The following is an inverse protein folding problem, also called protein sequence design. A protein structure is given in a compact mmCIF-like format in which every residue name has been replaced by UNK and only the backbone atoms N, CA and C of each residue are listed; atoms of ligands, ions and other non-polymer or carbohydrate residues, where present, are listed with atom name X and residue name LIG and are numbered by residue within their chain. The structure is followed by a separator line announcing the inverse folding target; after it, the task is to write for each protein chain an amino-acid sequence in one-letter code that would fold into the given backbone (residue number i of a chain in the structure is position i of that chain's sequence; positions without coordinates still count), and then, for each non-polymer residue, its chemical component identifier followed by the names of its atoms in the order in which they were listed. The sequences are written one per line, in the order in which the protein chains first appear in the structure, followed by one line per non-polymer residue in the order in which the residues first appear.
data_IF_872821234537
#
_entry.id   IF_872821234537
#
_cell.length_a   1.000
_cell.length_b   1.000
_cell.length_c   1.000
_cell.angle_alpha   90.00
_cell.angle_beta   90.00
_cell.angle_gamma   90.00
#
_symmetry.space_group_name_H-M   'P 1'
#
loop_
_entity.id
_entity.type
_entity.pdbx_description
1 polymer ?
2 non-polymer ?
3 non-polymer ?
4 water ?
#
# COMPACT_ATOMS: atom_id res chain seq x y z
N UNK A 1 -7.11 25.69 0.88
CA UNK A 1 -7.43 26.95 0.21
C UNK A 1 -6.81 26.91 -1.18
N UNK A 2 -5.56 26.47 -1.19
CA UNK A 2 -4.78 26.13 -2.36
C UNK A 2 -4.26 24.70 -2.17
N UNK A 3 -4.44 23.87 -3.20
CA UNK A 3 -4.12 22.45 -3.10
C UNK A 3 -2.99 22.02 -4.01
N UNK A 4 -1.92 22.81 -4.02
CA UNK A 4 -0.79 22.54 -4.90
C UNK A 4 0.22 21.67 -4.16
N UNK A 5 0.57 20.52 -4.73
CA UNK A 5 1.57 19.70 -4.06
C UNK A 5 3.00 20.20 -4.27
N UNK A 6 3.83 19.96 -3.29
CA UNK A 6 5.28 20.15 -3.37
C UNK A 6 6.01 18.87 -3.01
N UNK A 7 7.24 18.70 -3.47
CA UNK A 7 8.05 17.54 -3.06
C UNK A 7 8.05 17.26 -1.57
N UNK A 8 7.82 18.26 -0.72
CA UNK A 8 7.68 18.01 0.71
C UNK A 8 6.52 17.12 1.13
N UNK A 9 5.50 17.01 0.27
CA UNK A 9 4.33 16.20 0.60
C UNK A 9 4.59 14.71 0.34
N UNK A 10 5.76 14.43 -0.19
CA UNK A 10 6.21 13.07 -0.37
C UNK A 10 5.35 12.20 -1.29
N UNK A 11 4.76 12.79 -2.30
CA UNK A 11 3.97 11.98 -3.24
C UNK A 11 4.86 11.27 -4.25
N UNK A 12 4.66 9.96 -4.42
CA UNK A 12 5.49 9.21 -5.35
C UNK A 12 4.59 8.41 -6.30
N UNK A 13 5.15 8.03 -7.44
CA UNK A 13 4.37 7.29 -8.41
C UNK A 13 5.21 6.18 -9.03
N UNK A 14 4.61 5.04 -9.34
CA UNK A 14 5.40 3.99 -10.03
C UNK A 14 5.56 4.36 -11.49
N UNK A 15 6.69 3.98 -12.12
CA UNK A 15 6.80 4.20 -13.56
C UNK A 15 5.70 3.51 -14.39
N UNK A 16 5.23 2.41 -13.83
CA UNK A 16 4.22 1.60 -14.49
C UNK A 16 2.82 2.19 -14.37
N UNK A 17 2.65 3.28 -13.63
CA UNK A 17 1.30 3.83 -13.43
C UNK A 17 0.99 4.77 -14.59
N UNK A 18 1.65 5.93 -14.64
CA UNK A 18 1.45 6.84 -15.78
C UNK A 18 1.92 6.18 -17.06
N UNK A 19 2.82 5.18 -16.93
CA UNK A 19 3.29 4.55 -18.18
C UNK A 19 2.44 3.37 -18.61
N UNK A 20 1.27 3.15 -18.01
CA UNK A 20 0.43 2.00 -18.39
C UNK A 20 -0.12 2.25 -19.79
N UNK A 21 0.08 1.34 -20.74
CA UNK A 21 -0.32 1.59 -22.12
C UNK A 21 -1.77 1.27 -22.38
N UNK A 22 -2.48 0.73 -21.39
CA UNK A 22 -3.91 0.57 -21.64
C UNK A 22 -4.27 -0.81 -22.15
N UNK A 23 -3.33 -1.74 -22.16
CA UNK A 23 -3.76 -3.11 -22.53
C UNK A 23 -4.50 -3.78 -21.41
N UNK A 24 -5.67 -4.36 -21.67
CA UNK A 24 -6.47 -4.98 -20.60
C UNK A 24 -6.81 -6.40 -21.12
N UNK A 25 -7.55 -7.25 -20.44
CA UNK A 25 -7.64 -8.64 -20.94
C UNK A 25 -8.49 -8.72 -22.20
N UNK A 26 -9.20 -7.63 -22.53
CA UNK A 26 -10.00 -7.70 -23.75
C UNK A 26 -9.60 -6.71 -24.81
N UNK A 27 -8.47 -6.01 -24.66
CA UNK A 27 -8.15 -5.03 -25.70
C UNK A 27 -6.70 -4.63 -25.78
N UNK A 28 -6.33 -4.09 -26.92
CA UNK A 28 -4.97 -3.67 -27.21
C UNK A 28 -4.64 -2.36 -26.52
N UNK A 29 -3.35 -2.03 -26.52
CA UNK A 29 -2.91 -0.75 -25.95
C UNK A 29 -3.55 0.44 -26.65
N UNK A 30 -3.85 1.51 -25.91
CA UNK A 30 -4.40 2.72 -26.51
C UNK A 30 -3.41 3.88 -26.43
N UNK A 31 -2.27 3.67 -25.77
CA UNK A 31 -1.27 4.75 -25.64
C UNK A 31 0.09 4.21 -26.02
N UNK A 32 0.96 5.07 -26.57
CA UNK A 32 2.33 4.54 -26.77
C UNK A 32 3.12 4.48 -25.47
N UNK A 33 4.23 3.75 -25.54
CA UNK A 33 5.04 3.64 -24.33
C UNK A 33 5.70 5.00 -24.05
N UNK A 34 5.89 5.22 -22.76
CA UNK A 34 6.55 6.39 -22.27
C UNK A 34 7.99 6.05 -21.91
N UNK A 35 8.94 6.86 -22.32
CA UNK A 35 10.30 6.72 -21.82
C UNK A 35 10.36 7.11 -20.35
N UNK A 36 10.96 6.29 -19.49
CA UNK A 36 11.07 6.57 -18.06
C UNK A 36 11.58 7.97 -17.76
N UNK A 37 12.51 8.42 -18.61
CA UNK A 37 13.09 9.76 -18.39
C UNK A 37 12.01 10.84 -18.57
N UNK A 38 11.15 10.61 -19.54
CA UNK A 38 10.07 11.55 -19.77
C UNK A 38 9.10 11.54 -18.58
N UNK A 39 8.81 10.35 -18.06
CA UNK A 39 7.90 10.31 -16.92
C UNK A 39 8.50 11.02 -15.71
N UNK A 40 9.81 10.84 -15.50
CA UNK A 40 10.41 11.50 -14.34
C UNK A 40 10.28 13.01 -14.49
N UNK A 41 10.56 13.52 -15.68
CA UNK A 41 10.50 14.97 -15.90
C UNK A 41 9.08 15.49 -15.74
N UNK A 42 8.10 14.78 -16.26
CA UNK A 42 6.71 15.26 -16.16
C UNK A 42 6.18 15.20 -14.73
N UNK A 43 6.48 14.13 -14.04
CA UNK A 43 6.03 14.03 -12.67
C UNK A 43 6.69 15.08 -11.78
N UNK A 44 7.95 15.40 -12.09
CA UNK A 44 8.58 16.45 -11.29
C UNK A 44 7.88 17.79 -11.48
N UNK A 45 7.47 18.08 -12.70
CA UNK A 45 6.75 19.32 -12.97
C UNK A 45 5.44 19.42 -12.22
N UNK A 46 4.82 18.29 -11.94
CA UNK A 46 3.51 18.31 -11.28
C UNK A 46 3.62 18.41 -9.78
N UNK A 47 4.85 18.29 -9.24
CA UNK A 47 5.02 18.45 -7.79
C UNK A 47 5.32 17.14 -7.10
N UNK A 48 5.53 16.05 -7.84
CA UNK A 48 5.90 14.80 -7.19
C UNK A 48 7.27 14.87 -6.49
N UNK A 49 7.46 14.02 -5.51
CA UNK A 49 8.68 13.86 -4.72
C UNK A 49 9.57 12.79 -5.33
N UNK A 50 8.97 11.71 -5.90
CA UNK A 50 9.83 10.68 -6.47
C UNK A 50 9.09 9.62 -7.28
N UNK A 51 9.83 8.57 -7.70
CA UNK A 51 9.23 7.55 -8.55
C UNK A 51 9.71 6.21 -7.99
N UNK A 52 8.99 5.14 -8.37
CA UNK A 52 9.38 3.80 -8.01
C UNK A 52 9.40 2.95 -9.29
N UNK A 53 9.99 1.75 -9.23
CA UNK A 53 10.04 0.98 -10.46
C UNK A 53 10.12 -0.50 -10.17
N UNK A 54 9.61 -1.33 -11.06
CA UNK A 54 10.05 -2.71 -11.17
C UNK A 54 11.35 -2.77 -12.01
N UNK A 55 12.17 -3.77 -11.75
CA UNK A 55 13.34 -4.00 -12.62
C UNK A 55 12.99 -3.90 -14.09
N UNK A 56 11.95 -4.60 -14.55
CA UNK A 56 11.65 -4.62 -15.96
C UNK A 56 10.97 -3.37 -16.49
N UNK A 57 10.56 -2.42 -15.66
CA UNK A 57 10.12 -1.14 -16.16
C UNK A 57 11.30 -0.26 -16.63
N UNK A 58 12.44 -0.46 -15.95
CA UNK A 58 13.60 0.42 -16.14
C UNK A 58 14.55 -0.20 -17.15
N UNK A 59 14.74 -1.51 -16.99
CA UNK A 59 15.64 -2.26 -17.87
C UNK A 59 14.86 -3.37 -18.57
N UNK A 60 14.68 -3.23 -19.89
CA UNK A 60 13.88 -4.23 -20.61
C UNK A 60 14.47 -5.63 -20.39
N UNK A 61 13.52 -6.56 -20.25
CA UNK A 61 13.87 -7.93 -19.95
C UNK A 61 14.81 -8.44 -21.05
N UNK A 62 15.86 -9.15 -20.70
CA UNK A 62 16.83 -9.75 -21.60
C UNK A 62 18.06 -8.87 -21.81
N UNK A 63 17.95 -7.63 -21.35
CA UNK A 63 18.97 -6.63 -21.60
C UNK A 63 20.37 -7.16 -21.28
N UNK A 64 21.31 -6.89 -22.19
CA UNK A 64 22.70 -7.20 -21.95
C UNK A 64 23.26 -6.34 -20.84
N UNK A 65 24.31 -6.81 -20.20
CA UNK A 65 24.95 -6.00 -19.15
C UNK A 65 25.32 -4.63 -19.67
N UNK A 66 25.60 -4.46 -20.97
CA UNK A 66 25.98 -3.10 -21.36
C UNK A 66 24.73 -2.26 -21.53
N UNK A 67 23.67 -2.79 -22.12
CA UNK A 67 22.46 -2.01 -22.28
C UNK A 67 21.90 -1.60 -20.92
N UNK A 68 22.02 -2.48 -19.96
CA UNK A 68 21.60 -2.23 -18.58
C UNK A 68 22.24 -0.97 -18.01
N UNK A 69 23.57 -0.90 -18.05
CA UNK A 69 24.28 0.27 -17.50
C UNK A 69 23.85 1.55 -18.19
N UNK A 70 23.53 1.50 -19.47
CA UNK A 70 23.11 2.66 -20.22
C UNK A 70 21.73 3.13 -19.78
N UNK A 71 20.82 2.19 -19.56
CA UNK A 71 19.46 2.54 -19.15
C UNK A 71 19.52 3.17 -17.77
N UNK A 72 20.38 2.62 -16.93
CA UNK A 72 20.42 3.18 -15.58
C UNK A 72 21.04 4.57 -15.57
N UNK A 73 22.11 4.78 -16.36
CA UNK A 73 22.76 6.09 -16.35
C UNK A 73 21.83 7.16 -16.89
N UNK A 74 21.05 6.94 -17.94
CA UNK A 74 20.03 7.89 -18.39
C UNK A 74 19.01 8.23 -17.31
N UNK A 75 18.58 7.19 -16.61
CA UNK A 75 17.60 7.41 -15.53
C UNK A 75 18.18 8.28 -14.42
N UNK A 76 19.39 7.90 -14.01
CA UNK A 76 20.05 8.65 -12.95
C UNK A 76 20.29 10.08 -13.36
N UNK A 77 20.57 10.33 -14.65
CA UNK A 77 20.71 11.74 -15.02
C UNK A 77 19.41 12.47 -14.89
N UNK A 78 18.27 11.82 -15.26
CA UNK A 78 16.99 12.49 -15.06
C UNK A 78 16.71 12.75 -13.59
N UNK A 79 17.14 11.83 -12.73
CA UNK A 79 16.88 12.08 -11.31
C UNK A 79 17.69 13.30 -10.83
N UNK A 80 18.95 13.33 -11.25
CA UNK A 80 19.80 14.46 -10.86
C UNK A 80 19.33 15.80 -11.40
N UNK A 81 18.80 15.78 -12.59
CA UNK A 81 18.31 16.98 -13.25
C UNK A 81 17.06 17.54 -12.59
N UNK A 82 16.28 16.66 -11.96
CA UNK A 82 15.00 17.09 -11.40
C UNK A 82 14.92 17.11 -9.89
N UNK A 83 15.83 16.46 -9.16
CA UNK A 83 15.73 16.41 -7.72
C UNK A 83 14.79 15.29 -7.28
N UNK A 84 14.31 14.47 -8.21
CA UNK A 84 13.41 13.35 -7.85
C UNK A 84 14.15 12.25 -7.12
N UNK A 85 13.51 11.60 -6.15
CA UNK A 85 14.09 10.52 -5.40
C UNK A 85 13.49 9.15 -5.80
N UNK A 86 14.15 8.06 -5.39
CA UNK A 86 13.63 6.72 -5.63
C UNK A 86 13.49 5.97 -4.31
N UNK A 87 12.38 6.14 -3.60
CA UNK A 87 12.31 5.56 -2.27
C UNK A 87 11.96 4.08 -2.19
N UNK A 88 11.46 3.50 -3.27
CA UNK A 88 11.02 2.10 -3.21
C UNK A 88 11.33 1.49 -4.54
N UNK A 89 11.63 0.19 -4.55
CA UNK A 89 11.69 -0.55 -5.80
C UNK A 89 11.09 -1.94 -5.56
N UNK A 90 10.90 -2.62 -6.69
CA UNK A 90 10.27 -3.96 -6.59
C UNK A 90 10.69 -4.79 -7.79
N UNK A 91 10.29 -6.05 -7.83
CA UNK A 91 10.74 -6.96 -8.88
C UNK A 91 9.52 -7.35 -9.72
N UNK A 92 9.64 -7.46 -11.02
CA UNK A 92 8.52 -8.05 -11.78
C UNK A 92 8.69 -9.56 -11.78
N UNK A 93 7.90 -10.25 -10.95
CA UNK A 93 7.88 -11.74 -10.99
C UNK A 93 6.51 -12.21 -11.47
N UNK A 94 5.93 -11.51 -12.45
CA UNK A 94 4.55 -11.88 -12.86
C UNK A 94 4.32 -11.77 -14.35
N UNK A 95 5.09 -10.99 -15.10
CA UNK A 95 4.73 -10.80 -16.52
C UNK A 95 5.22 -11.91 -17.43
N UNK A 96 6.49 -12.28 -17.30
CA UNK A 96 7.03 -13.29 -18.20
C UNK A 96 6.34 -14.62 -18.03
N UNK A 97 6.09 -15.33 -19.13
CA UNK A 97 5.50 -16.68 -19.04
C UNK A 97 6.19 -17.63 -18.07
N UNK A 98 7.50 -17.50 -17.80
CA UNK A 98 8.12 -18.46 -16.89
C UNK A 98 7.51 -18.38 -15.50
N UNK A 99 6.87 -17.25 -15.17
CA UNK A 99 6.29 -17.07 -13.82
C UNK A 99 4.82 -17.43 -13.80
N UNK A 100 4.34 -18.22 -14.76
CA UNK A 100 2.89 -18.50 -14.85
C UNK A 100 2.37 -19.26 -13.65
N UNK A 101 3.19 -20.01 -12.89
CA UNK A 101 2.71 -20.65 -11.67
C UNK A 101 3.35 -20.07 -10.43
N UNK A 102 3.96 -18.89 -10.59
CA UNK A 102 4.52 -18.21 -9.44
C UNK A 102 6.00 -17.95 -9.62
N UNK A 103 6.59 -17.20 -8.69
CA UNK A 103 8.05 -16.98 -8.63
C UNK A 103 8.54 -17.74 -7.41
N UNK A 104 8.35 -17.23 -6.22
CA UNK A 104 8.86 -17.89 -5.03
C UNK A 104 8.14 -19.20 -4.72
N UNK A 105 6.91 -19.39 -5.19
CA UNK A 105 6.19 -20.62 -4.84
C UNK A 105 5.77 -21.43 -6.07
N UNK A 106 6.45 -21.20 -7.19
CA UNK A 106 6.24 -22.01 -8.38
C UNK A 106 6.48 -23.47 -8.06
N UNK A 107 5.72 -24.40 -8.64
CA UNK A 107 5.98 -25.78 -8.29
C UNK A 107 7.37 -26.21 -8.80
N UNK A 108 7.83 -25.66 -9.91
CA UNK A 108 9.15 -26.05 -10.43
C UNK A 108 10.26 -25.41 -9.62
N UNK A 109 11.17 -26.21 -9.07
CA UNK A 109 12.24 -25.66 -8.21
C UNK A 109 13.17 -24.77 -8.97
N UNK A 110 13.48 -25.09 -10.25
CA UNK A 110 14.39 -24.21 -10.99
C UNK A 110 13.79 -22.82 -11.19
N UNK A 111 12.48 -22.72 -11.38
CA UNK A 111 11.89 -21.36 -11.48
C UNK A 111 12.02 -20.61 -10.18
N UNK A 112 11.82 -21.26 -9.01
CA UNK A 112 11.97 -20.59 -7.73
C UNK A 112 13.40 -20.07 -7.54
N UNK A 113 14.40 -20.84 -7.97
CA UNK A 113 15.79 -20.32 -7.85
C UNK A 113 16.01 -19.14 -8.76
N UNK A 114 15.49 -19.20 -9.99
CA UNK A 114 15.62 -18.05 -10.89
C UNK A 114 14.93 -16.81 -10.32
N UNK A 115 13.72 -16.98 -9.75
CA UNK A 115 13.02 -15.83 -9.17
C UNK A 115 13.85 -15.16 -8.08
N UNK A 116 14.51 -15.94 -7.24
CA UNK A 116 15.35 -15.34 -6.21
C UNK A 116 16.54 -14.62 -6.84
N UNK A 117 17.21 -15.21 -7.80
CA UNK A 117 18.35 -14.49 -8.39
C UNK A 117 17.90 -13.21 -9.08
N UNK A 118 16.74 -13.20 -9.75
CA UNK A 118 16.25 -11.97 -10.40
C UNK A 118 15.96 -10.90 -9.36
N UNK A 119 15.41 -11.31 -8.22
CA UNK A 119 15.15 -10.36 -7.15
C UNK A 119 16.43 -9.77 -6.57
N UNK A 120 17.39 -10.64 -6.24
CA UNK A 120 18.65 -10.14 -5.59
C UNK A 120 19.35 -9.17 -6.47
N UNK A 121 19.41 -9.44 -7.77
CA UNK A 121 20.00 -8.49 -8.70
C UNK A 121 19.38 -7.09 -8.62
N UNK A 122 18.07 -7.06 -8.45
CA UNK A 122 17.42 -5.74 -8.40
C UNK A 122 17.54 -5.13 -7.01
N UNK A 123 17.72 -5.94 -5.96
CA UNK A 123 17.91 -5.27 -4.66
C UNK A 123 19.19 -4.46 -4.68
N UNK A 124 20.25 -5.06 -5.30
CA UNK A 124 21.49 -4.28 -5.40
C UNK A 124 21.27 -2.96 -6.12
N UNK A 125 20.52 -3.00 -7.21
CA UNK A 125 20.27 -1.78 -7.97
C UNK A 125 19.44 -0.81 -7.15
N UNK A 126 18.46 -1.30 -6.39
CA UNK A 126 17.67 -0.39 -5.60
C UNK A 126 18.49 0.37 -4.56
N UNK A 127 19.36 -0.37 -3.87
CA UNK A 127 20.23 0.26 -2.88
C UNK A 127 21.09 1.34 -3.54
N UNK A 128 21.58 1.04 -4.71
CA UNK A 128 22.41 1.99 -5.43
C UNK A 128 21.68 3.30 -5.73
N UNK A 129 20.40 3.17 -6.03
CA UNK A 129 19.57 4.33 -6.31
C UNK A 129 18.97 4.97 -5.07
N UNK A 130 19.22 4.42 -3.90
CA UNK A 130 18.81 5.09 -2.66
C UNK A 130 17.48 4.63 -2.12
N UNK A 131 16.96 3.49 -2.63
CA UNK A 131 15.65 3.13 -2.07
C UNK A 131 15.72 2.62 -0.66
N UNK A 132 14.71 2.87 0.15
CA UNK A 132 14.67 2.45 1.53
C UNK A 132 13.80 1.23 1.75
N UNK A 133 12.90 1.00 0.81
CA UNK A 133 11.94 -0.10 0.96
C UNK A 133 11.92 -0.95 -0.29
N UNK A 134 11.85 -2.25 -0.18
CA UNK A 134 11.82 -3.14 -1.32
C UNK A 134 10.48 -3.87 -1.24
N UNK A 135 9.60 -3.69 -2.23
CA UNK A 135 8.26 -4.29 -2.13
C UNK A 135 8.22 -5.62 -2.85
N UNK A 136 7.40 -6.55 -2.34
CA UNK A 136 7.13 -7.80 -3.03
C UNK A 136 5.63 -7.97 -3.20
N UNK A 137 5.17 -8.03 -4.44
CA UNK A 137 3.77 -8.38 -4.67
C UNK A 137 3.78 -9.76 -5.35
N UNK A 138 3.30 -10.78 -4.65
CA UNK A 138 3.37 -12.13 -5.27
C UNK A 138 2.09 -12.38 -6.05
N UNK A 139 1.95 -11.66 -7.16
CA UNK A 139 0.75 -11.72 -8.01
C UNK A 139 0.51 -13.10 -8.61
N UNK A 140 1.54 -13.90 -8.82
CA UNK A 140 1.31 -15.22 -9.44
C UNK A 140 1.40 -16.33 -8.39
N UNK A 141 1.54 -16.03 -7.11
CA UNK A 141 1.65 -17.09 -6.12
C UNK A 141 0.24 -17.50 -5.72
N UNK A 142 -0.22 -18.68 -6.12
CA UNK A 142 -1.63 -18.98 -5.83
C UNK A 142 -2.08 -20.10 -6.75
N UNK A 143 -3.38 -20.13 -7.08
CA UNK A 143 -3.89 -21.29 -7.80
C UNK A 143 -5.29 -21.01 -8.35
N UNK A 144 -5.65 -21.75 -9.40
CA UNK A 144 -7.04 -21.70 -9.85
C UNK A 144 -7.81 -22.94 -9.38
N UNK A 145 -7.09 -23.96 -8.91
CA UNK A 145 -7.73 -25.22 -8.53
C UNK A 145 -7.07 -25.78 -7.27
N UNK A 146 -7.82 -26.66 -6.58
CA UNK A 146 -7.42 -27.06 -5.24
C UNK A 146 -6.22 -27.97 -5.22
N UNK A 147 -6.09 -28.84 -6.21
CA UNK A 147 -4.98 -29.79 -6.05
C UNK A 147 -3.66 -29.26 -6.56
N UNK A 148 -3.66 -28.12 -7.25
CA UNK A 148 -2.47 -27.62 -7.89
C UNK A 148 -1.43 -27.12 -6.91
N UNK A 149 -1.83 -26.80 -5.69
CA UNK A 149 -0.89 -26.09 -4.79
C UNK A 149 -1.15 -26.58 -3.39
N UNK A 150 -0.20 -27.24 -2.76
CA UNK A 150 -0.32 -27.58 -1.35
C UNK A 150 0.05 -26.32 -0.59
N UNK A 151 -0.91 -25.70 0.13
CA UNK A 151 -0.55 -24.36 0.60
C UNK A 151 0.44 -24.42 1.75
N UNK A 152 0.45 -25.47 2.53
CA UNK A 152 1.47 -25.55 3.55
C UNK A 152 2.86 -25.63 2.93
N UNK A 153 3.05 -26.42 1.88
CA UNK A 153 4.40 -26.47 1.27
C UNK A 153 4.70 -25.14 0.63
N UNK A 154 3.68 -24.52 0.04
CA UNK A 154 3.94 -23.23 -0.59
C UNK A 154 4.32 -22.17 0.43
N UNK A 155 3.71 -22.16 1.60
CA UNK A 155 4.17 -21.19 2.60
C UNK A 155 5.57 -21.50 3.11
N UNK A 156 5.90 -22.80 3.16
CA UNK A 156 7.32 -23.09 3.49
C UNK A 156 8.25 -22.49 2.45
N UNK A 157 7.88 -22.60 1.16
CA UNK A 157 8.74 -22.04 0.11
C UNK A 157 8.77 -20.52 0.15
N UNK A 158 7.63 -19.92 0.51
CA UNK A 158 7.59 -18.45 0.60
C UNK A 158 8.47 -17.97 1.75
N UNK A 159 8.39 -18.68 2.89
CA UNK A 159 9.23 -18.30 4.05
C UNK A 159 10.70 -18.50 3.71
N UNK A 160 10.99 -19.62 3.02
CA UNK A 160 12.38 -19.87 2.60
C UNK A 160 12.91 -18.75 1.74
N UNK A 161 12.12 -18.27 0.77
CA UNK A 161 12.57 -17.18 -0.08
C UNK A 161 12.77 -15.89 0.69
N UNK A 162 11.82 -15.49 1.53
CA UNK A 162 12.04 -14.23 2.24
C UNK A 162 13.17 -14.35 3.26
N UNK A 163 13.35 -15.51 3.85
CA UNK A 163 14.48 -15.71 4.78
C UNK A 163 15.81 -15.55 4.05
N UNK A 164 15.95 -16.13 2.87
CA UNK A 164 17.15 -15.95 2.08
C UNK A 164 17.37 -14.50 1.67
N UNK A 165 16.33 -13.76 1.28
CA UNK A 165 16.54 -12.35 0.98
C UNK A 165 16.97 -11.57 2.21
N UNK A 166 16.49 -11.95 3.40
CA UNK A 166 16.89 -11.24 4.62
C UNK A 166 18.36 -11.57 4.92
N UNK A 167 18.72 -12.82 4.71
CA UNK A 167 20.13 -13.20 4.87
C UNK A 167 21.00 -12.38 3.94
N UNK A 168 20.58 -12.19 2.71
CA UNK A 168 21.32 -11.46 1.71
C UNK A 168 21.50 -10.00 2.14
N UNK A 169 20.43 -9.30 2.52
CA UNK A 169 20.65 -7.87 2.78
C UNK A 169 21.46 -7.71 4.06
N UNK A 170 21.35 -8.62 5.01
CA UNK A 170 22.10 -8.42 6.24
C UNK A 170 23.57 -8.73 6.01
N UNK A 171 23.86 -9.73 5.20
CA UNK A 171 25.26 -10.05 4.93
C UNK A 171 25.92 -8.96 4.08
N UNK A 172 25.16 -8.25 3.26
CA UNK A 172 25.70 -7.15 2.48
C UNK A 172 25.75 -5.86 3.27
N UNK A 173 25.15 -5.83 4.47
CA UNK A 173 25.10 -4.61 5.27
C UNK A 173 24.18 -3.54 4.74
N UNK A 174 23.15 -3.89 3.97
CA UNK A 174 22.30 -2.89 3.33
C UNK A 174 21.24 -2.41 4.34
N UNK A 175 20.87 -1.16 4.21
CA UNK A 175 19.85 -0.51 5.01
C UNK A 175 18.62 -0.46 4.09
N UNK A 176 17.92 -1.57 4.07
CA UNK A 176 16.70 -1.57 3.23
C UNK A 176 15.78 -2.53 3.98
N UNK A 177 14.47 -2.30 3.93
CA UNK A 177 13.56 -3.22 4.59
C UNK A 177 12.57 -3.71 3.52
N UNK A 178 11.90 -4.81 3.81
CA UNK A 178 11.02 -5.41 2.83
C UNK A 178 9.56 -5.11 3.17
N UNK A 179 8.70 -5.00 2.15
CA UNK A 179 7.29 -4.79 2.46
C UNK A 179 6.46 -5.72 1.55
N UNK A 180 5.59 -6.52 2.13
CA UNK A 180 4.79 -7.42 1.31
C UNK A 180 3.49 -6.74 0.99
N UNK A 181 3.08 -6.82 -0.27
CA UNK A 181 1.87 -6.20 -0.74
C UNK A 181 0.81 -7.28 -0.92
N UNK A 182 -0.22 -7.36 -0.13
CA UNK A 182 -1.28 -8.36 -0.32
C UNK A 182 -2.25 -8.01 -1.44
N UNK A 183 -2.85 -9.08 -1.99
CA UNK A 183 -3.98 -8.91 -2.94
C UNK A 183 -4.77 -10.20 -2.89
N UNK A 184 -6.08 -10.24 -2.82
CA UNK A 184 -6.74 -11.51 -2.64
C UNK A 184 -6.88 -12.42 -3.86
N UNK A 185 -6.93 -11.82 -5.04
CA UNK A 185 -7.10 -12.59 -6.28
C UNK A 185 -6.70 -11.68 -7.45
N UNK A 186 -6.53 -12.25 -8.61
CA UNK A 186 -6.29 -11.61 -9.90
C UNK A 186 -4.81 -11.24 -9.97
N UNK A 187 -3.98 -11.88 -10.79
CA UNK A 187 -4.42 -12.76 -11.86
C UNK A 187 -4.64 -14.20 -11.48
N UNK A 188 -4.26 -14.66 -10.29
CA UNK A 188 -4.57 -16.06 -9.97
C UNK A 188 -5.96 -16.12 -9.35
N UNK A 189 -6.62 -17.27 -9.42
CA UNK A 189 -7.95 -17.38 -8.85
C UNK A 189 -7.98 -17.06 -7.37
N UNK A 190 -6.98 -17.50 -6.61
CA UNK A 190 -6.79 -17.06 -5.24
C UNK A 190 -5.29 -16.84 -5.07
N UNK A 191 -4.89 -15.75 -4.43
CA UNK A 191 -3.46 -15.48 -4.26
C UNK A 191 -3.12 -15.74 -2.82
N UNK A 192 -1.91 -16.25 -2.57
CA UNK A 192 -1.51 -16.52 -1.19
C UNK A 192 -1.22 -15.22 -0.44
N UNK A 193 -1.42 -15.20 0.89
CA UNK A 193 -1.38 -14.01 1.73
C UNK A 193 -2.32 -12.96 1.20
N UNK A 194 -3.62 -13.26 1.18
CA UNK A 194 -4.55 -12.41 0.43
C UNK A 194 -4.92 -11.07 1.04
N UNK A 195 -4.62 -10.88 2.34
CA UNK A 195 -5.03 -9.63 2.96
C UNK A 195 -3.90 -9.15 3.87
N UNK A 196 -4.04 -7.88 4.27
CA UNK A 196 -3.05 -7.40 5.26
C UNK A 196 -2.91 -8.30 6.45
N UNK A 197 -4.02 -8.85 6.98
CA UNK A 197 -3.90 -9.71 8.13
C UNK A 197 -3.06 -10.94 7.86
N UNK A 198 -3.32 -11.65 6.72
CA UNK A 198 -2.52 -12.85 6.41
C UNK A 198 -1.04 -12.53 6.25
N UNK A 199 -0.71 -11.38 5.67
CA UNK A 199 0.70 -11.00 5.50
C UNK A 199 1.32 -10.68 6.84
N UNK A 200 0.63 -9.94 7.71
CA UNK A 200 1.20 -9.67 9.04
C UNK A 200 1.44 -10.94 9.81
N UNK A 201 0.55 -11.92 9.67
CA UNK A 201 0.72 -13.16 10.45
C UNK A 201 1.91 -13.95 9.94
N UNK A 202 2.06 -13.95 8.61
CA UNK A 202 3.17 -14.67 8.01
C UNK A 202 4.53 -14.13 8.43
N UNK A 203 4.65 -12.81 8.46
CA UNK A 203 5.90 -12.14 8.79
C UNK A 203 6.41 -12.56 10.16
N UNK A 204 5.51 -12.88 11.07
CA UNK A 204 5.91 -13.23 12.43
C UNK A 204 6.57 -14.59 12.42
N UNK A 205 6.51 -15.33 11.33
CA UNK A 205 7.15 -16.67 11.27
C UNK A 205 8.48 -16.64 10.52
N UNK A 206 8.92 -15.43 10.15
CA UNK A 206 10.15 -15.28 9.41
C UNK A 206 11.33 -15.30 10.39
N UNK A 207 12.52 -15.58 9.88
CA UNK A 207 13.60 -15.66 10.89
C UNK A 207 13.92 -14.29 11.45
N UNK A 208 13.83 -13.22 10.66
CA UNK A 208 14.18 -11.89 11.18
C UNK A 208 12.98 -10.95 10.92
N UNK A 209 11.94 -11.10 11.72
CA UNK A 209 10.69 -10.40 11.43
C UNK A 209 10.88 -8.90 11.39
N UNK A 210 11.91 -8.34 12.03
CA UNK A 210 12.00 -6.88 12.08
C UNK A 210 12.31 -6.28 10.73
N UNK A 211 12.76 -7.06 9.74
CA UNK A 211 13.11 -6.53 8.44
C UNK A 211 11.89 -6.46 7.50
N UNK A 212 10.76 -6.96 7.96
CA UNK A 212 9.61 -7.09 7.04
C UNK A 212 8.37 -6.39 7.55
N UNK A 213 7.68 -5.65 6.64
CA UNK A 213 6.39 -5.07 7.03
C UNK A 213 5.41 -5.27 5.86
N UNK A 214 4.34 -4.46 5.86
CA UNK A 214 3.39 -4.57 4.75
C UNK A 214 3.36 -3.31 3.92
N UNK A 215 2.91 -3.45 2.68
CA UNK A 215 2.65 -2.40 1.73
C UNK A 215 1.19 -2.58 1.27
N UNK A 216 0.23 -2.18 2.06
CA UNK A 216 -1.18 -2.41 1.68
C UNK A 216 -1.57 -1.46 0.55
N UNK A 217 -2.54 -1.92 -0.29
CA UNK A 217 -3.09 -1.09 -1.35
C UNK A 217 -4.59 -0.88 -1.14
N UNK A 218 -5.07 0.34 -1.25
CA UNK A 218 -6.48 0.61 -0.96
C UNK A 218 -7.41 -0.38 -1.66
N UNK A 219 -7.24 -0.54 -2.97
CA UNK A 219 -8.25 -1.28 -3.73
C UNK A 219 -8.14 -2.76 -3.43
N UNK A 220 -6.97 -3.27 -2.99
CA UNK A 220 -6.86 -4.72 -2.82
C UNK A 220 -7.61 -5.19 -1.59
N UNK A 221 -7.55 -4.44 -0.49
CA UNK A 221 -8.37 -4.92 0.64
C UNK A 221 -9.85 -4.74 0.33
N UNK A 222 -10.17 -3.73 -0.46
CA UNK A 222 -11.58 -3.55 -0.86
C UNK A 222 -12.06 -4.63 -1.81
N UNK A 223 -11.20 -5.34 -2.49
CA UNK A 223 -11.61 -6.46 -3.35
C UNK A 223 -12.08 -7.64 -2.50
N UNK A 224 -11.76 -7.59 -1.20
CA UNK A 224 -12.28 -8.58 -0.26
C UNK A 224 -13.40 -7.98 0.59
N UNK A 225 -13.83 -6.77 0.26
CA UNK A 225 -14.98 -6.21 1.00
C UNK A 225 -14.54 -5.71 2.36
N UNK A 226 -13.24 -5.55 2.60
CA UNK A 226 -12.82 -5.20 3.95
C UNK A 226 -12.63 -3.69 4.12
N UNK A 227 -12.54 -3.26 5.37
CA UNK A 227 -12.42 -1.81 5.63
C UNK A 227 -10.94 -1.46 5.62
N UNK A 228 -10.51 -0.68 4.62
CA UNK A 228 -9.07 -0.40 4.49
C UNK A 228 -8.56 0.43 5.64
N UNK A 229 -9.18 1.50 6.09
CA UNK A 229 -8.64 2.15 7.30
C UNK A 229 -8.51 1.27 8.51
N UNK A 230 -9.44 0.33 8.70
CA UNK A 230 -9.24 -0.60 9.84
C UNK A 230 -8.00 -1.45 9.66
N UNK A 231 -7.75 -1.92 8.43
CA UNK A 231 -6.58 -2.81 8.24
C UNK A 231 -5.32 -1.99 8.40
N UNK A 232 -5.34 -0.74 7.95
CA UNK A 232 -4.16 0.12 8.17
C UNK A 232 -3.94 0.35 9.65
N UNK A 233 -5.02 0.51 10.41
CA UNK A 233 -4.84 0.73 11.86
C UNK A 233 -4.17 -0.49 12.46
N UNK A 234 -4.56 -1.70 12.00
CA UNK A 234 -3.96 -2.90 12.58
C UNK A 234 -2.47 -2.96 12.19
N UNK A 235 -2.15 -2.58 10.98
CA UNK A 235 -0.75 -2.56 10.57
C UNK A 235 0.05 -1.52 11.36
N UNK A 236 -0.51 -0.35 11.61
CA UNK A 236 0.16 0.65 12.46
C UNK A 236 0.33 0.16 13.90
N UNK A 237 -0.72 -0.47 14.44
CA UNK A 237 -0.63 -1.01 15.81
C UNK A 237 0.50 -2.01 15.92
N UNK A 238 0.77 -2.80 14.88
CA UNK A 238 1.80 -3.82 14.88
C UNK A 238 3.19 -3.25 14.62
N UNK A 239 3.25 -1.96 14.25
CA UNK A 239 4.48 -1.31 13.88
C UNK A 239 4.97 -1.76 12.51
N UNK A 240 4.05 -2.09 11.58
CA UNK A 240 4.51 -2.71 10.35
C UNK A 240 4.08 -1.97 9.09
N UNK A 241 3.59 -0.76 9.20
CA UNK A 241 3.24 -0.01 7.98
C UNK A 241 4.49 0.65 7.39
N UNK A 242 5.14 -0.08 6.50
CA UNK A 242 6.39 0.42 5.97
C UNK A 242 6.21 1.29 4.72
N UNK A 243 5.07 1.12 4.05
CA UNK A 243 4.83 1.88 2.81
C UNK A 243 3.34 1.69 2.53
N UNK A 244 2.81 2.43 1.59
CA UNK A 244 1.37 2.28 1.33
C UNK A 244 1.09 2.62 -0.13
N UNK A 245 0.14 1.92 -0.76
CA UNK A 245 -0.23 2.18 -2.15
C UNK A 245 -1.62 2.79 -2.18
N UNK A 246 -1.73 4.00 -2.71
CA UNK A 246 -2.99 4.72 -2.66
C UNK A 246 -3.67 4.72 -4.01
N UNK A 247 -4.98 4.44 -4.04
CA UNK A 247 -5.72 4.45 -5.31
C UNK A 247 -7.20 4.33 -4.97
N UNK A 248 -8.04 4.04 -5.93
CA UNK A 248 -9.48 3.90 -5.66
C UNK A 248 -10.05 2.65 -6.33
N UNK A 249 -11.17 2.18 -5.77
CA UNK A 249 -11.73 0.89 -6.19
C UNK A 249 -13.24 0.99 -5.93
N UNK A 250 -14.06 0.61 -6.90
CA UNK A 250 -15.48 0.57 -6.62
C UNK A 250 -15.93 -0.88 -6.28
N UNK A 251 -15.67 -1.28 -5.06
CA UNK A 251 -16.15 -2.52 -4.46
C UNK A 251 -15.51 -3.79 -4.93
N UNK A 252 -16.27 -4.88 -4.90
CA UNK A 252 -15.70 -6.21 -5.16
C UNK A 252 -15.85 -6.58 -6.62
N UNK A 253 -14.74 -6.51 -7.34
CA UNK A 253 -14.65 -6.78 -8.77
C UNK A 253 -13.17 -6.80 -9.14
N UNK A 254 -12.86 -6.80 -10.42
CA UNK A 254 -11.48 -6.75 -10.88
C UNK A 254 -10.76 -5.53 -10.27
N UNK A 255 -9.44 -5.60 -10.21
CA UNK A 255 -8.65 -4.50 -9.60
C UNK A 255 -8.65 -3.29 -10.51
N UNK A 256 -9.35 -2.21 -10.10
CA UNK A 256 -9.47 -1.09 -11.01
C UNK A 256 -8.29 -0.14 -10.99
N UNK A 257 -7.64 0.01 -9.84
CA UNK A 257 -6.53 0.94 -9.70
C UNK A 257 -6.93 2.32 -10.17
N UNK A 258 -8.08 2.85 -9.70
CA UNK A 258 -8.45 4.20 -10.12
C UNK A 258 -7.61 5.24 -9.40
N UNK A 259 -7.70 6.50 -9.87
CA UNK A 259 -6.95 7.50 -9.11
C UNK A 259 -7.43 7.63 -7.68
N UNK A 260 -6.49 7.99 -6.79
CA UNK A 260 -6.86 8.17 -5.40
C UNK A 260 -7.94 9.25 -5.24
N UNK A 261 -8.95 8.93 -4.42
CA UNK A 261 -10.11 9.79 -4.20
C UNK A 261 -11.32 9.24 -4.93
N UNK A 262 -11.07 8.59 -6.04
CA UNK A 262 -12.16 7.89 -6.76
C UNK A 262 -12.49 6.62 -5.98
N UNK A 263 -13.58 5.96 -6.33
CA UNK A 263 -13.92 4.78 -5.54
C UNK A 263 -14.65 5.21 -4.28
N UNK A 264 -14.22 4.63 -3.16
CA UNK A 264 -14.93 4.87 -1.91
C UNK A 264 -14.37 6.13 -1.27
N UNK A 265 -15.08 7.24 -1.49
CA UNK A 265 -14.52 8.53 -1.04
C UNK A 265 -14.51 8.65 0.47
N UNK A 266 -15.56 8.16 1.15
CA UNK A 266 -15.48 8.31 2.61
C UNK A 266 -14.36 7.48 3.20
N UNK A 267 -14.09 6.29 2.64
CA UNK A 267 -12.94 5.53 3.15
C UNK A 267 -11.61 6.25 2.93
N UNK A 268 -11.54 7.02 1.83
CA UNK A 268 -10.32 7.79 1.60
C UNK A 268 -10.20 8.84 2.67
N UNK A 269 -11.29 9.45 3.07
CA UNK A 269 -11.25 10.50 4.12
C UNK A 269 -10.76 9.89 5.40
N UNK A 270 -11.33 8.73 5.78
CA UNK A 270 -10.90 8.14 7.05
C UNK A 270 -9.49 7.59 6.96
N UNK A 271 -9.04 7.18 5.80
CA UNK A 271 -7.63 6.79 5.69
C UNK A 271 -6.71 7.98 5.90
N UNK A 272 -6.99 9.09 5.21
CA UNK A 272 -6.10 10.27 5.37
C UNK A 272 -6.10 10.74 6.83
N UNK A 273 -7.27 10.78 7.45
CA UNK A 273 -7.36 11.13 8.89
C UNK A 273 -6.42 10.28 9.70
N UNK A 274 -6.46 8.96 9.45
CA UNK A 274 -5.62 8.04 10.23
C UNK A 274 -4.13 8.22 9.93
N UNK A 275 -3.74 8.29 8.66
CA UNK A 275 -2.32 8.44 8.40
C UNK A 275 -1.76 9.72 8.99
N UNK A 276 -2.53 10.80 8.90
CA UNK A 276 -1.99 12.09 9.37
C UNK A 276 -2.01 12.12 10.89
N UNK A 277 -3.04 11.54 11.49
CA UNK A 277 -3.06 11.62 12.97
C UNK A 277 -2.07 10.64 13.54
N UNK A 278 -1.75 9.50 12.91
CA UNK A 278 -0.74 8.59 13.42
C UNK A 278 0.67 9.06 13.07
N UNK A 279 0.80 10.07 12.25
CA UNK A 279 2.10 10.63 11.88
C UNK A 279 2.86 9.69 10.98
N UNK A 280 2.16 8.99 10.08
CA UNK A 280 2.87 8.15 9.08
C UNK A 280 3.85 9.03 8.30
N UNK A 281 5.12 8.62 8.25
CA UNK A 281 6.04 9.53 7.59
C UNK A 281 6.63 8.98 6.30
N UNK A 282 6.12 7.86 5.81
CA UNK A 282 6.71 7.30 4.61
C UNK A 282 6.12 7.99 3.39
N UNK A 283 6.47 7.49 2.22
CA UNK A 283 5.92 8.04 0.98
C UNK A 283 4.41 7.82 0.83
N UNK A 284 3.78 8.77 0.14
CA UNK A 284 2.38 8.61 -0.26
C UNK A 284 2.45 8.17 -1.72
N UNK A 285 2.48 6.88 -1.89
CA UNK A 285 2.69 6.32 -3.20
C UNK A 285 1.38 6.01 -3.93
N UNK A 286 1.27 6.41 -5.18
CA UNK A 286 0.07 6.11 -5.94
C UNK A 286 0.35 4.96 -6.90
N UNK A 287 -0.43 3.90 -6.71
CA UNK A 287 -0.34 2.75 -7.63
C UNK A 287 -1.66 2.78 -8.39
N UNK A 288 -1.71 3.46 -9.52
CA UNK A 288 -3.01 3.68 -10.17
C UNK A 288 -2.81 3.49 -11.67
N UNK A 289 -3.92 3.32 -12.39
CA UNK A 289 -3.80 3.24 -13.85
C UNK A 289 -4.69 4.28 -14.48
N UNK A 290 -4.17 5.26 -15.21
CA UNK A 290 -5.07 6.22 -15.87
C UNK A 290 -5.93 5.42 -16.86
N UNK A 291 -7.25 5.57 -16.84
CA UNK A 291 -8.08 4.71 -17.70
C UNK A 291 -7.70 4.72 -19.15
N UNK A 292 -7.99 3.60 -19.84
CA UNK A 292 -7.46 3.52 -21.22
C UNK A 292 -8.25 4.39 -22.19
N UNK A 293 -9.31 5.07 -21.75
CA UNK A 293 -10.04 6.07 -22.50
C UNK A 293 -9.20 7.32 -22.70
N UNK A 294 -8.15 7.48 -21.94
CA UNK A 294 -7.47 8.78 -21.90
C UNK A 294 -6.27 8.85 -22.85
N UNK A 295 -6.01 10.06 -23.36
CA UNK A 295 -4.71 10.29 -24.03
C UNK A 295 -3.69 10.77 -23.02
N UNK A 296 -2.48 11.18 -23.47
CA UNK A 296 -1.49 11.61 -22.51
C UNK A 296 -1.92 12.82 -21.70
N UNK A 297 -2.72 13.74 -22.24
CA UNK A 297 -3.16 14.83 -21.40
C UNK A 297 -4.01 14.32 -20.25
N UNK A 298 -4.83 13.30 -20.49
CA UNK A 298 -5.63 12.72 -19.41
C UNK A 298 -4.80 11.93 -18.43
N UNK A 299 -3.70 11.32 -18.89
CA UNK A 299 -2.79 10.67 -17.93
C UNK A 299 -2.28 11.66 -16.90
N UNK A 300 -1.80 12.83 -17.35
CA UNK A 300 -1.25 13.80 -16.38
C UNK A 300 -2.34 14.45 -15.53
N UNK A 301 -3.51 14.59 -16.09
CA UNK A 301 -4.64 15.08 -15.31
C UNK A 301 -5.00 14.13 -14.17
N UNK A 302 -5.02 12.85 -14.51
CA UNK A 302 -5.36 11.84 -13.50
C UNK A 302 -4.29 11.75 -12.42
N UNK A 303 -2.99 11.81 -12.79
CA UNK A 303 -1.93 11.85 -11.79
C UNK A 303 -2.02 13.07 -10.90
N UNK A 304 -2.30 14.23 -11.53
CA UNK A 304 -2.45 15.41 -10.68
C UNK A 304 -3.61 15.28 -9.73
N UNK A 305 -4.68 14.61 -10.18
CA UNK A 305 -5.86 14.49 -9.30
C UNK A 305 -5.59 13.62 -8.07
N UNK A 306 -4.68 12.65 -8.21
CA UNK A 306 -4.31 11.84 -7.06
C UNK A 306 -3.84 12.72 -5.90
N UNK A 307 -2.92 13.63 -6.28
CA UNK A 307 -2.27 14.47 -5.27
C UNK A 307 -3.25 15.51 -4.73
N UNK A 308 -4.04 16.07 -5.64
CA UNK A 308 -5.02 17.08 -5.24
C UNK A 308 -6.01 16.50 -4.23
N UNK A 309 -6.48 15.29 -4.53
CA UNK A 309 -7.51 14.74 -3.63
C UNK A 309 -6.92 14.40 -2.26
N UNK A 310 -5.67 13.92 -2.20
CA UNK A 310 -5.08 13.73 -0.88
C UNK A 310 -5.07 15.07 -0.14
N UNK A 311 -4.64 16.12 -0.80
CA UNK A 311 -4.48 17.39 -0.07
C UNK A 311 -5.82 17.97 0.33
N UNK A 312 -6.88 17.78 -0.47
CA UNK A 312 -8.18 18.27 0.01
C UNK A 312 -8.61 17.47 1.22
N UNK A 313 -8.50 16.14 1.14
CA UNK A 313 -8.95 15.34 2.28
C UNK A 313 -8.13 15.60 3.53
N UNK A 314 -6.83 15.86 3.36
CA UNK A 314 -6.00 16.22 4.52
C UNK A 314 -6.53 17.47 5.22
N UNK A 315 -6.90 18.45 4.43
CA UNK A 315 -7.46 19.66 5.00
C UNK A 315 -8.77 19.41 5.72
N UNK A 316 -9.67 18.67 5.08
CA UNK A 316 -10.95 18.41 5.74
C UNK A 316 -10.80 17.54 6.98
N UNK A 317 -9.88 16.58 7.01
CA UNK A 317 -9.72 15.74 8.22
C UNK A 317 -9.12 16.58 9.34
N UNK A 318 -8.18 17.47 8.97
CA UNK A 318 -7.63 18.33 10.03
C UNK A 318 -8.65 19.29 10.59
N UNK A 319 -9.54 19.81 9.74
CA UNK A 319 -10.61 20.70 10.19
C UNK A 319 -11.55 19.94 11.13
N UNK A 320 -11.83 18.68 10.77
CA UNK A 320 -12.70 17.85 11.63
C UNK A 320 -12.13 17.67 13.00
N UNK A 321 -10.85 17.30 13.08
CA UNK A 321 -10.28 16.96 14.37
C UNK A 321 -10.06 18.23 15.23
N UNK A 322 -9.90 19.35 14.57
CA UNK A 322 -9.66 20.61 15.31
C UNK A 322 -10.93 21.28 15.75
N UNK A 323 -12.09 20.85 15.25
CA UNK A 323 -13.33 21.55 15.56
C UNK A 323 -13.77 21.31 16.98
N UNK A 324 -13.97 22.33 17.81
CA UNK A 324 -14.29 22.01 19.21
C UNK A 324 -15.61 21.27 19.34
N UNK A 325 -16.53 21.46 18.39
CA UNK A 325 -17.80 20.76 18.45
C UNK A 325 -17.59 19.26 18.22
N UNK A 326 -16.61 18.95 17.38
CA UNK A 326 -16.30 17.51 17.17
C UNK A 326 -15.65 16.92 18.38
N UNK A 327 -14.74 17.69 19.01
CA UNK A 327 -14.08 17.15 20.20
C UNK A 327 -15.09 16.89 21.31
N UNK A 328 -16.09 17.74 21.46
CA UNK A 328 -17.14 17.46 22.44
C UNK A 328 -17.95 16.24 22.05
N UNK A 329 -18.24 16.09 20.75
CA UNK A 329 -18.96 14.89 20.30
C UNK A 329 -18.18 13.60 20.54
N UNK A 330 -16.87 13.63 20.40
CA UNK A 330 -16.03 12.46 20.64
C UNK A 330 -16.14 12.08 22.12
N UNK A 331 -16.19 13.10 22.98
CA UNK A 331 -16.36 12.76 24.40
C UNK A 331 -17.76 12.24 24.66
N UNK A 332 -18.75 12.79 23.94
CA UNK A 332 -20.10 12.29 24.17
C UNK A 332 -20.20 10.82 23.76
N UNK A 333 -19.43 10.43 22.76
CA UNK A 333 -19.46 9.01 22.31
C UNK A 333 -18.44 8.15 23.02
N UNK A 334 -17.77 8.69 24.02
CA UNK A 334 -16.83 8.03 24.90
C UNK A 334 -15.61 7.51 24.16
N UNK A 335 -15.16 8.21 23.13
CA UNK A 335 -13.86 7.81 22.58
C UNK A 335 -12.75 8.04 23.60
N UNK A 336 -12.94 8.99 24.52
CA UNK A 336 -11.89 9.12 25.56
C UNK A 336 -11.81 7.92 26.46
N UNK A 337 -12.95 7.29 26.79
CA UNK A 337 -12.95 6.11 27.63
C UNK A 337 -12.38 4.89 26.91
N UNK A 338 -12.51 4.87 25.60
CA UNK A 338 -11.94 3.74 24.82
C UNK A 338 -10.44 3.65 24.97
N UNK A 339 -9.81 4.81 25.07
CA UNK A 339 -8.35 4.91 25.24
C UNK A 339 -7.85 4.67 26.65
N UNK A 340 -8.75 4.53 27.63
CA UNK A 340 -8.30 4.24 28.99
C UNK A 340 -8.25 2.75 29.21
N UNK A 341 -7.30 2.22 29.95
CA UNK A 341 -7.28 0.80 30.23
C UNK A 341 -8.53 0.35 30.94
N UNK A 342 -8.92 -0.86 30.55
CA UNK A 342 -10.07 -1.51 31.14
C UNK A 342 -9.81 -1.87 32.60
N UNK A 343 -8.57 -2.31 32.84
CA UNK A 343 -8.35 -2.83 34.22
C UNK A 343 -6.90 -2.62 34.63
N UNK A 344 -6.47 -1.36 34.67
CA UNK A 344 -5.12 -1.07 35.16
C UNK A 344 -5.01 -1.49 36.63
N UNK A 345 -6.10 -1.65 37.34
CA UNK A 345 -6.15 -2.08 38.75
C UNK A 345 -5.75 -3.55 38.86
N UNK A 346 -5.79 -4.28 37.72
CA UNK A 346 -5.32 -5.65 37.72
C UNK A 346 -6.40 -6.69 37.90
N UNK A 347 -6.05 -7.95 37.60
CA UNK A 347 -7.01 -9.03 37.62
C UNK A 347 -7.68 -9.23 38.97
N UNK A 348 -6.88 -9.28 40.04
CA UNK A 348 -7.47 -9.54 41.32
C UNK A 348 -8.48 -8.48 41.72
N UNK A 349 -8.12 -7.23 41.52
CA UNK A 349 -9.06 -6.15 41.86
C UNK A 349 -10.29 -6.17 40.96
N UNK A 350 -10.09 -6.57 39.68
CA UNK A 350 -11.31 -6.74 38.86
C UNK A 350 -12.21 -7.82 39.43
N UNK A 351 -11.65 -8.95 39.87
CA UNK A 351 -12.48 -10.03 40.38
C UNK A 351 -13.21 -9.65 41.67
N UNK A 352 -12.58 -8.74 42.40
CA UNK A 352 -13.10 -8.29 43.69
C UNK A 352 -14.04 -7.10 43.55
N UNK A 353 -14.14 -6.54 42.35
CA UNK A 353 -14.98 -5.35 42.16
C UNK A 353 -16.43 -5.68 41.96
N UNK A 354 -17.27 -5.50 42.98
CA UNK A 354 -18.68 -5.86 42.82
C UNK A 354 -19.37 -4.96 41.80
N UNK A 355 -18.84 -3.78 41.58
CA UNK A 355 -19.46 -2.84 40.65
C UNK A 355 -19.25 -3.30 39.21
N UNK A 356 -18.43 -4.32 38.98
CA UNK A 356 -18.21 -4.80 37.61
C UNK A 356 -19.08 -5.98 37.30
N UNK A 357 -19.88 -6.47 38.25
CA UNK A 357 -20.72 -7.64 37.96
C UNK A 357 -21.91 -7.76 38.90
N UNK A 358 -21.65 -8.08 40.18
CA UNK A 358 -22.75 -8.32 41.11
C UNK A 358 -23.66 -7.12 41.21
N UNK A 359 -23.09 -5.91 41.19
CA UNK A 359 -23.94 -4.74 41.38
C UNK A 359 -23.86 -3.82 40.16
N UNK A 360 -23.54 -4.40 39.02
CA UNK A 360 -23.54 -3.60 37.80
C UNK A 360 -24.97 -3.46 37.30
N UNK A 361 -25.39 -2.24 37.04
CA UNK A 361 -26.73 -2.02 36.52
C UNK A 361 -26.69 -2.12 35.00
N UNK A 362 -26.95 -3.30 34.46
CA UNK A 362 -26.86 -3.51 33.02
C UNK A 362 -27.91 -2.75 32.28
N UNK A 363 -29.09 -2.62 32.84
CA UNK A 363 -30.15 -1.92 32.14
C UNK A 363 -29.84 -0.45 32.00
N UNK A 364 -29.29 0.15 33.04
CA UNK A 364 -28.92 1.55 32.91
C UNK A 364 -27.81 1.76 31.88
N UNK A 365 -26.86 0.85 31.86
CA UNK A 365 -25.78 0.97 30.86
C UNK A 365 -26.30 0.79 29.46
N UNK A 366 -27.18 -0.19 29.28
CA UNK A 366 -27.77 -0.45 27.96
C UNK A 366 -28.57 0.72 27.44
N UNK A 367 -29.18 1.54 28.31
CA UNK A 367 -30.00 2.61 27.78
C UNK A 367 -29.20 3.81 27.30
N UNK A 368 -27.90 3.88 27.59
CA UNK A 368 -27.09 5.02 27.20
C UNK A 368 -26.86 5.06 25.68
N UNK A 369 -27.31 6.03 24.93
CA UNK A 369 -27.03 6.02 23.48
C UNK A 369 -25.56 6.30 23.27
N UNK A 370 -24.97 5.79 22.17
CA UNK A 370 -23.60 6.08 21.86
C UNK A 370 -23.43 7.38 21.08
N UNK A 371 -24.45 8.04 20.56
CA UNK A 371 -24.35 9.32 19.84
C UNK A 371 -23.44 9.25 18.63
N UNK A 372 -23.39 8.04 18.03
CA UNK A 372 -22.49 7.95 16.87
C UNK A 372 -23.03 8.59 15.60
N UNK A 373 -24.36 8.69 15.46
CA UNK A 373 -24.89 9.23 14.21
C UNK A 373 -24.64 10.74 14.16
N UNK A 374 -24.77 11.42 15.30
CA UNK A 374 -24.44 12.86 15.28
C UNK A 374 -22.98 13.08 14.96
N UNK A 375 -22.08 12.31 15.56
CA UNK A 375 -20.66 12.42 15.24
C UNK A 375 -20.38 12.16 13.77
N UNK A 376 -21.06 11.15 13.18
CA UNK A 376 -20.78 10.83 11.78
C UNK A 376 -21.32 11.91 10.86
N UNK A 377 -22.41 12.59 11.26
CA UNK A 377 -22.90 13.66 10.40
C UNK A 377 -22.00 14.88 10.53
N UNK A 378 -21.39 15.10 11.70
CA UNK A 378 -20.34 16.13 11.75
C UNK A 378 -19.20 15.81 10.82
N UNK A 379 -18.84 14.50 10.75
CA UNK A 379 -17.75 14.14 9.85
C UNK A 379 -18.15 14.33 8.40
N UNK A 380 -19.40 14.01 8.08
CA UNK A 380 -19.86 14.26 6.72
C UNK A 380 -19.88 15.74 6.37
N UNK A 381 -20.39 16.59 7.29
CA UNK A 381 -20.40 18.02 7.01
C UNK A 381 -18.98 18.53 6.77
N UNK A 382 -18.03 18.08 7.60
CA UNK A 382 -16.64 18.53 7.36
C UNK A 382 -16.10 18.08 6.02
N UNK A 383 -16.30 16.80 5.66
CA UNK A 383 -15.84 16.31 4.37
C UNK A 383 -16.38 17.15 3.23
N UNK A 384 -17.67 17.49 3.25
CA UNK A 384 -18.31 18.24 2.17
C UNK A 384 -18.16 19.75 2.27
N UNK A 385 -17.50 20.18 3.33
CA UNK A 385 -17.25 21.62 3.55
C UNK A 385 -18.58 22.31 3.78
N UNK A 386 -19.48 21.71 4.54
CA UNK A 386 -20.81 22.27 4.76
C UNK A 386 -20.99 22.59 6.24
N UNK A 387 -19.96 23.16 6.85
CA UNK A 387 -20.09 23.43 8.29
C UNK A 387 -20.59 24.85 8.59
N UNK A 388 -21.58 24.88 9.47
CA UNK A 388 -22.23 26.04 10.03
C UNK A 388 -22.98 25.71 11.31
X LIG B 1 -4.45 -2.85 -7.55
X LIG C 1 0.18 -1.91 -5.64
X LIG D 1 2.00 -4.15 -11.43
X LIG D 1 2.81 -4.50 -10.29
X LIG D 1 2.72 -3.28 -9.33
X LIG D 1 3.40 -3.52 -8.09
X LIG D 1 1.23 -3.23 -9.02
X LIG D 1 0.60 -2.02 -9.29
X LIG D 1 1.12 -4.02 -7.75
X LIG D 1 -0.08 -3.71 -6.99
X LIG D 1 2.42 -3.67 -7.04
X LIG D 1 2.26 -2.51 -6.20
#
# INVERSE_FOLDING_TARGET
MNYQPTPEDRFTFGLWTVGWQGRDPFGDATRRALDPVESVRRLAELGAHGVTFHDDDLIPFGSSDSEREEHVKRFRQALDDTGMKVPMATTNLFTHPVFKDGGFTANDRDVRRYALRKTIRNIDLAVELGAETYVAWGGREGAESGGAKDVRDALDRMKEAFDLLGEYVTSQGYDIRFAIEPKPNEPRGDILLPTVGHALAFIERLERPELYGVNPEVGHEQMAGLNFPHGIAQALWAGKLFHIDLNGQNGIKYDQDLRFGAGDLRAAFWLVDLLESAGYSGPRHFDFKPPRTEDFDGVWASAAGCMRNYLILKERAAAFRADPEVQEALRASRLDELARPTAADGLQALLDDRSAFEEFDVDAAAARGMAFERLDQLAMDHLLGARG
NI NI
NI NI
Z6J O5 C5 C4 O4 C3 O3 C2 O2 C1 O1
#
